data_IF_403785160689
#
_entry.id   IF_403785160689
#
_cell.length_a   1.000
_cell.length_b   1.000
_cell.length_c   1.000
_cell.angle_alpha   90.00
_cell.angle_beta   90.00
_cell.angle_gamma   90.00
#
_symmetry.space_group_name_H-M   'P 1'
#
loop_
_entity.id
_entity.type
_entity.pdbx_description
1 polymer ?
#
# COMPACT_ATOMS: atom_id res chain seq x y z
N UNK A 1 8.15 -15.94 5.73
CA UNK A 1 7.29 -15.15 5.26
C UNK A 1 7.66 -13.87 5.31
N UNK A 2 6.95 -13.13 4.90
CA UNK A 2 7.72 -11.49 4.41
C UNK A 2 6.87 -11.07 5.27
N UNK A 3 7.05 -9.71 6.30
CA UNK A 3 6.40 -9.01 7.07
C UNK A 3 6.58 -7.45 7.09
N UNK A 4 5.36 -7.09 6.62
CA UNK A 4 5.78 -5.42 6.21
C UNK A 4 5.27 -4.51 7.86
N UNK A 5 6.06 -3.87 8.54
CA UNK A 5 6.06 -3.32 9.89
C UNK A 5 5.81 -1.36 9.58
N UNK A 6 5.10 -0.82 10.02
CA UNK A 6 5.16 0.16 10.01
C UNK A 6 6.18 0.97 10.95
N UNK A 7 6.86 1.82 10.78
CA UNK A 7 8.33 2.86 11.48
C UNK A 7 7.90 4.22 11.03
N UNK A 8 8.33 4.61 12.02
CA UNK A 8 9.26 6.33 11.71
C UNK A 8 10.57 6.39 11.57
N UNK A 9 10.64 7.06 10.00
CA UNK A 9 11.94 7.12 9.98
C UNK A 9 12.43 8.71 10.46
N UNK A 10 13.14 8.88 11.29
CA UNK A 10 13.82 10.66 11.63
C UNK A 10 14.34 11.04 10.65
N UNK A 11 14.89 12.78 10.59
CA UNK A 11 15.20 13.29 9.53
C UNK A 11 16.89 12.88 9.71
N UNK A 12 17.21 11.84 10.62
CA UNK A 12 18.29 11.51 10.97
C UNK A 12 18.71 10.47 10.11
N UNK A 13 17.36 9.39 9.77
CA UNK A 13 18.36 8.39 9.47
C UNK A 13 17.47 6.98 10.19
N UNK A 14 16.91 7.16 11.65
CA UNK A 14 17.02 6.30 12.66
C UNK A 14 15.38 5.80 11.93
N UNK A 15 15.55 4.63 12.20
CA UNK A 15 14.07 4.02 12.26
C UNK A 15 13.59 3.33 13.41
N UNK A 16 12.30 3.91 13.68
CA UNK A 16 12.12 3.58 15.25
C UNK A 16 10.28 2.50 14.71
N UNK A 17 10.18 1.57 15.16
CA UNK A 17 9.48 0.54 14.93
C UNK A 17 8.09 1.19 15.54
N UNK A 18 7.12 1.21 15.13
CA UNK A 18 5.92 1.38 15.88
C UNK A 18 4.87 0.46 16.47
N UNK A 19 5.12 -0.59 16.24
CA UNK A 19 5.29 -2.16 17.04
C UNK A 19 6.55 -2.97 17.36
N UNK A 20 6.90 -3.38 18.33
CA UNK A 20 7.60 -4.11 18.74
C UNK A 20 7.25 -5.71 17.92
N UNK A 21 8.58 -6.22 17.49
CA UNK A 21 8.77 -7.57 16.98
C UNK A 21 9.45 -8.80 17.46
N UNK A 22 8.83 -9.69 17.34
CA UNK A 22 9.97 -10.91 18.35
C UNK A 22 10.35 -11.31 16.90
N UNK A 23 11.73 -11.16 16.83
CA UNK A 23 12.60 -11.91 15.64
C UNK A 23 13.03 -13.50 15.97
N UNK A 24 13.44 -14.36 15.94
CA UNK A 24 13.95 -15.58 15.78
C UNK A 24 15.73 -15.75 16.21
N UNK A 25 15.74 -14.83 14.97
CA UNK A 25 17.41 -14.79 14.70
C UNK A 25 17.03 -13.11 14.02
N UNK A 26 18.86 -12.55 14.27
CA UNK A 26 18.76 -11.17 13.46
C UNK A 26 19.01 -11.75 11.58
N UNK A 27 17.95 -10.77 10.81
CA UNK A 27 17.43 -10.33 9.79
C UNK A 27 18.07 -9.23 9.25
N UNK A 28 18.28 -9.51 7.73
CA UNK A 28 18.15 -7.99 6.97
C UNK A 28 16.86 -7.65 6.62
N UNK A 29 16.48 -6.34 7.04
CA UNK A 29 15.33 -5.50 6.51
C UNK A 29 15.28 -4.33 5.32
N UNK A 30 14.01 -4.53 4.21
CA UNK A 30 13.73 -3.51 3.32
C UNK A 30 13.35 -1.94 3.79
N UNK A 31 13.67 -0.92 4.11
CA UNK A 31 13.13 0.04 4.31
C UNK A 31 12.72 1.16 3.04
N UNK A 32 11.28 1.21 2.99
CA UNK A 32 10.57 2.07 2.38
C UNK A 32 10.24 3.12 2.63
N UNK A 33 10.95 4.24 2.38
CA UNK A 33 10.49 5.91 2.86
C UNK A 33 9.32 6.36 1.91
N UNK A 34 8.21 6.63 2.41
CA UNK A 34 6.79 6.93 1.93
C UNK A 34 7.35 8.49 2.04
N UNK A 35 7.02 9.26 0.95
CA UNK A 35 6.60 10.24 0.89
C UNK A 35 5.58 10.97 1.62
N UNK A 36 5.32 12.28 2.39
CA UNK A 36 4.56 12.92 2.86
C UNK A 36 3.09 12.69 1.84
N UNK A 37 2.20 12.15 2.41
CA UNK A 37 1.03 11.86 1.82
C UNK A 37 0.55 13.36 0.66
N UNK A 38 0.64 13.00 -0.43
CA UNK A 38 0.55 14.36 -1.43
C UNK A 38 -0.66 14.69 -1.04
N UNK A 39 -1.26 15.67 0.08
CA UNK A 39 -2.02 16.23 0.01
C UNK A 39 -3.23 16.15 -1.15
N UNK A 40 -4.46 15.37 -1.11
CA UNK A 40 -4.81 15.11 -2.20
C UNK A 40 -5.64 16.43 -3.20
N UNK A 41 -4.62 16.73 -4.25
CA UNK A 41 -5.41 17.49 -5.01
C UNK A 41 -6.55 17.55 -5.29
N UNK A 42 -7.09 19.18 -5.45
CA UNK A 42 -8.57 19.64 -5.47
C UNK A 42 -8.63 18.18 -7.07
N UNK A 43 -7.63 18.56 -7.95
CA UNK A 43 -8.31 17.82 -9.03
C UNK A 43 -7.90 16.27 -8.96
N UNK A 44 -7.49 15.41 -7.85
CA UNK A 44 -7.32 13.97 -7.50
C UNK A 44 -8.97 13.68 -7.08
N UNK A 45 -9.51 14.94 -5.64
CA UNK A 45 -10.42 14.31 -5.84
C UNK A 45 -11.52 14.29 -6.56
N UNK A 46 -11.48 15.42 -7.33
CA UNK A 46 -12.37 15.72 -8.24
C UNK A 46 -12.56 14.73 -9.54
N UNK A 47 -11.19 13.85 -9.65
CA UNK A 47 -10.57 12.69 -11.06
C UNK A 47 -11.19 11.24 -9.83
N UNK A 48 -11.37 11.43 -8.74
CA UNK A 48 -11.63 10.33 -7.77
C UNK A 48 -13.08 9.75 -8.37
N UNK A 49 -13.98 11.00 -8.31
CA UNK A 49 -15.31 10.69 -8.46
C UNK A 49 -15.84 10.07 -9.63
N UNK A 50 -15.04 10.49 -10.78
CA UNK A 50 -15.19 10.60 -12.37
C UNK A 50 -14.65 9.49 -12.62
N UNK A 51 -13.85 8.65 -12.05
CA UNK A 51 -13.09 7.88 -12.07
C UNK A 51 -13.97 6.41 -11.98
N UNK A 52 -14.60 6.77 -10.29
CA UNK A 52 -15.07 5.59 -9.74
C UNK A 52 -16.31 5.02 -10.55
N UNK A 53 -17.26 6.15 -11.38
CA UNK A 53 -17.95 5.72 -11.90
C UNK A 53 -17.74 4.47 -12.68
N UNK A 54 -16.99 4.23 -13.61
CA UNK A 54 -16.45 3.79 -14.49
C UNK A 54 -15.38 2.68 -14.37
N UNK A 55 -14.47 2.22 -12.91
CA UNK A 55 -13.51 1.75 -12.56
C UNK A 55 -14.08 1.42 -11.29
N UNK A 56 -15.26 1.17 -11.00
CA UNK A 56 -15.75 0.35 -9.43
C UNK A 56 -17.05 -0.33 -10.06
N UNK A 57 -17.45 -0.15 -11.77
CA UNK A 57 -18.10 -1.19 -12.32
C UNK A 57 -17.68 -2.36 -11.89
N UNK A 58 -18.41 -3.58 -11.87
CA UNK A 58 -18.39 -4.94 -11.49
C UNK A 58 -17.34 -5.69 -12.64
N UNK A 59 -16.98 -5.17 -14.01
CA UNK A 59 -16.89 -5.83 -15.37
C UNK A 59 -15.16 -6.10 -14.95
N UNK A 60 -14.83 -5.62 -14.42
CA UNK A 60 -13.08 -5.98 -13.82
C UNK A 60 -13.02 -7.38 -12.81
N UNK A 61 -14.15 -7.76 -11.97
CA UNK A 61 -14.30 -8.77 -11.27
C UNK A 61 -14.79 -9.53 -11.97
N UNK A 62 -16.03 -9.69 -12.62
CA UNK A 62 -16.27 -10.66 -14.05
C UNK A 62 -15.03 -11.23 -14.27
N UNK A 63 -14.62 -9.99 -15.24
CA UNK A 63 -12.83 -10.84 -16.18
C UNK A 63 -12.48 -11.23 -15.41
N UNK A 64 -11.69 -11.10 -13.78
CA UNK A 64 -11.09 -11.90 -12.96
C UNK A 64 -11.66 -13.46 -12.85
N UNK A 65 -13.28 -12.90 -12.41
CA UNK A 65 -13.53 -14.76 -12.30
C UNK A 65 -13.30 -15.58 -14.32
N UNK A 66 -13.78 -14.66 -14.83
CA UNK A 66 -13.52 -16.09 -16.32
C UNK A 66 -12.03 -16.41 -15.90
N UNK A 67 -11.05 -15.83 -15.78
CA UNK A 67 -9.50 -16.03 -15.43
C UNK A 67 -9.05 -17.29 -14.77
N UNK A 68 -9.95 -17.16 -13.47
CA UNK A 68 -9.91 -18.02 -12.31
C UNK A 68 -11.27 -19.28 -12.87
N UNK A 69 -11.89 -19.43 -13.55
CA UNK A 69 -12.20 -20.72 -14.02
C UNK A 69 -11.67 -21.72 -15.08
N UNK A 70 -10.56 -21.11 -15.65
CA UNK A 70 -10.01 -21.85 -16.69
C UNK A 70 -8.69 -22.06 -15.65
N UNK A 71 -8.27 -22.45 -14.39
CA UNK A 71 -7.43 -22.99 -13.72
C UNK A 71 -7.98 -24.67 -12.87
#
# INVERSE_FOLDING_TARGET
MIQTIEAIVSKTGKVKLLTEIHLKESRRALVTILEEEPKASETALLSENALAQDWLNGDEEKAWQHLQSEQ
#
